data_IF_201786590254
#
_entry.id   IF_201786590254
#
_cell.length_a   1.000
_cell.length_b   1.000
_cell.length_c   1.000
_cell.angle_alpha   90.00
_cell.angle_beta   90.00
_cell.angle_gamma   90.00
#
_symmetry.space_group_name_H-M   'P 1'
#
loop_
_entity.id
_entity.type
_entity.pdbx_description
1 polymer ?
#
# COMPACT_ATOMS: atom_id res chain seq x y z
N UNK A 1 36.07 7.70 -27.72
CA UNK A 1 37.75 7.72 -28.06
C UNK A 1 37.89 6.69 -26.56
N UNK A 2 37.28 5.11 -26.73
CA UNK A 2 37.40 4.37 -25.02
C UNK A 2 38.80 4.12 -25.54
N UNK A 3 40.12 3.91 -24.88
CA UNK A 3 41.46 4.02 -24.77
C UNK A 3 41.93 2.39 -24.86
N UNK A 4 43.41 2.12 -25.26
CA UNK A 4 43.63 1.06 -25.70
C UNK A 4 44.06 -0.07 -24.54
N UNK A 5 43.51 -0.43 -23.65
CA UNK A 5 43.56 -1.34 -22.88
C UNK A 5 43.35 -2.66 -23.32
N UNK A 6 44.29 -3.17 -23.54
CA UNK A 6 44.44 -4.94 -24.29
C UNK A 6 44.34 -5.55 -22.62
N UNK A 7 43.48 -6.41 -22.10
CA UNK A 7 44.02 -7.22 -21.05
C UNK A 7 44.59 -7.98 -21.09
N UNK A 8 45.40 -8.60 -20.29
CA UNK A 8 46.35 -10.01 -20.31
C UNK A 8 45.38 -11.27 -20.66
N UNK A 9 45.84 -12.09 -21.60
CA UNK A 9 44.65 -13.21 -22.09
C UNK A 9 43.55 -13.84 -21.34
N UNK A 10 43.91 -13.73 -20.46
CA UNK A 10 43.54 -14.53 -19.38
C UNK A 10 42.20 -13.67 -19.15
N UNK A 11 41.71 -12.45 -18.86
CA UNK A 11 41.05 -11.42 -19.12
C UNK A 11 40.68 -11.54 -19.82
N UNK A 12 40.68 -11.58 -21.43
CA UNK A 12 40.33 -11.24 -22.69
C UNK A 12 39.41 -11.92 -22.60
N UNK A 13 38.10 -12.07 -22.50
CA UNK A 13 36.80 -12.39 -22.48
C UNK A 13 36.32 -12.01 -23.90
N UNK A 14 35.84 -12.48 -24.58
CA UNK A 14 34.66 -12.62 -25.74
C UNK A 14 33.45 -12.49 -25.75
N UNK A 15 32.86 -13.59 -24.54
CA UNK A 15 31.76 -13.72 -24.85
C UNK A 15 30.78 -13.27 -23.03
N UNK A 16 31.83 -11.63 -22.64
CA UNK A 16 31.59 -11.24 -21.31
C UNK A 16 31.80 -9.66 -21.25
N UNK A 17 31.24 -8.87 -20.54
CA UNK A 17 32.17 -7.79 -20.28
C UNK A 17 32.85 -7.88 -19.00
N UNK A 18 34.05 -7.35 -18.88
CA UNK A 18 34.83 -7.64 -17.79
C UNK A 18 35.11 -6.39 -16.79
N UNK A 19 34.40 -6.37 -15.40
CA UNK A 19 34.60 -5.45 -14.80
C UNK A 19 35.64 -5.50 -13.64
N UNK A 20 37.20 -4.69 -13.58
CA UNK A 20 37.90 -4.87 -12.66
C UNK A 20 37.37 -3.95 -11.40
N UNK A 21 37.35 -4.24 -9.96
CA UNK A 21 36.63 -3.65 -9.14
C UNK A 21 37.73 -3.65 -7.57
N UNK A 22 38.96 -2.24 -7.94
CA UNK A 22 40.29 -2.37 -7.45
C UNK A 22 39.28 -1.62 -6.01
N UNK A 23 39.73 -2.13 -5.04
CA UNK A 23 39.82 -1.48 -3.67
C UNK A 23 41.15 -1.45 -2.73
N UNK A 24 40.92 0.44 -2.42
CA UNK A 24 42.25 0.89 -1.33
C UNK A 24 41.62 0.91 -0.23
N UNK A 25 42.15 0.32 0.66
CA UNK A 25 41.86 0.07 2.00
C UNK A 25 42.17 1.21 2.79
N UNK A 26 42.01 2.10 3.40
CA UNK A 26 42.52 3.21 4.13
C UNK A 26 41.56 2.81 5.95
N UNK A 27 41.22 2.33 5.75
CA UNK A 27 40.64 1.81 7.16
C UNK A 27 41.42 0.92 8.14
N UNK A 28 40.90 1.46 9.48
CA UNK A 28 41.90 0.42 10.34
C UNK A 28 40.78 -0.72 10.94
N UNK A 29 40.85 -1.63 11.24
CA UNK A 29 39.99 -2.85 11.66
C UNK A 29 40.55 -2.75 13.25
N UNK A 30 39.55 -3.02 13.77
CA UNK A 30 39.64 -3.56 15.68
C UNK A 30 40.13 -5.03 15.93
N UNK A 31 40.00 -6.16 14.51
CA UNK A 31 40.38 -7.11 14.79
C UNK A 31 41.01 -7.99 13.36
N UNK A 32 41.68 -8.76 13.43
CA UNK A 32 42.33 -9.35 12.12
C UNK A 32 41.40 -9.50 11.08
N UNK A 33 41.49 -9.38 9.79
CA UNK A 33 40.38 -9.96 8.65
C UNK A 33 40.99 -10.41 7.81
N UNK A 34 40.60 -11.83 7.39
CA UNK A 34 41.30 -12.75 6.29
C UNK A 34 40.22 -12.90 4.91
N UNK A 35 39.38 -12.04 5.08
CA UNK A 35 38.76 -11.72 3.34
C UNK A 35 39.61 -11.40 2.31
N UNK A 36 39.60 -12.81 1.48
CA UNK A 36 40.56 -12.27 0.97
C UNK A 36 40.72 -11.08 -0.10
N UNK A 37 39.46 -10.24 -0.29
CA UNK A 37 39.50 -8.82 -1.18
C UNK A 37 39.51 -7.70 -0.04
N UNK A 38 38.99 -7.91 1.41
CA UNK A 38 39.43 -6.40 2.46
C UNK A 38 41.02 -6.67 3.23
N UNK A 39 41.15 -8.03 3.30
CA UNK A 39 42.50 -8.61 3.99
C UNK A 39 43.33 -7.54 4.79
N UNK A 40 42.93 -7.09 6.01
CA UNK A 40 43.62 -6.62 7.17
C UNK A 40 44.41 -7.36 7.78
N UNK A 41 45.99 -8.03 7.69
CA UNK A 41 46.46 -8.56 8.90
C UNK A 41 48.17 -7.70 9.23
N UNK A 42 47.74 -7.09 9.18
CA UNK A 42 48.99 -6.13 9.46
C UNK A 42 48.79 -5.45 10.62
N UNK A 43 49.10 -5.33 11.86
CA UNK A 43 48.90 -4.52 13.05
C UNK A 43 49.88 -3.54 13.37
N UNK A 44 49.80 -2.64 12.85
CA UNK A 44 49.95 -1.09 13.53
C UNK A 44 49.18 -0.05 14.60
N UNK A 45 50.00 0.26 15.14
CA UNK A 45 50.15 1.05 15.95
C UNK A 45 49.51 2.26 15.61
N UNK A 46 47.72 2.76 16.56
CA UNK A 46 47.35 3.76 15.77
C UNK A 46 47.12 5.01 16.96
N UNK A 47 48.35 6.34 17.23
CA UNK A 47 48.45 7.31 17.61
C UNK A 47 47.10 8.09 18.35
N UNK A 48 46.18 8.07 17.34
CA UNK A 48 45.12 8.96 17.16
C UNK A 48 44.21 7.70 18.53
N UNK A 49 44.06 6.54 18.60
CA UNK A 49 43.44 5.73 19.17
C UNK A 49 43.84 6.00 20.68
N UNK A 50 45.42 5.53 20.89
CA UNK A 50 46.02 5.02 22.19
C UNK A 50 46.40 3.33 22.12
N UNK A 51 46.23 2.83 21.22
CA UNK A 51 45.60 1.52 20.80
C UNK A 51 46.26 0.61 19.52
N UNK A 52 46.49 -0.40 19.26
CA UNK A 52 46.77 -1.52 18.23
C UNK A 52 45.61 -1.40 17.39
N UNK A 53 45.68 -1.33 16.01
CA UNK A 53 44.67 -1.81 15.07
C UNK A 53 45.37 -2.99 13.85
N UNK A 54 44.45 -3.33 13.10
CA UNK A 54 44.68 -3.40 11.70
C UNK A 54 44.59 -3.28 11.00
N UNK A 55 45.62 -3.34 9.71
CA UNK A 55 45.50 -2.34 8.29
C UNK A 55 45.54 -2.90 7.39
N UNK A 56 45.03 -2.94 6.24
CA UNK A 56 45.24 -3.64 4.97
C UNK A 56 46.63 -4.09 4.41
N UNK A 57 46.85 -5.75 4.57
CA UNK A 57 48.18 -5.93 4.08
C UNK A 57 48.47 -5.95 2.09
N UNK A 58 47.39 -5.26 1.72
CA UNK A 58 47.55 -4.68 0.33
C UNK A 58 47.22 -3.78 -0.16
N UNK A 59 48.59 -3.33 -0.57
CA UNK A 59 48.01 -1.74 -1.33
C UNK A 59 46.78 -1.37 -2.01
N UNK A 60 46.36 -2.57 -2.80
CA UNK A 60 45.37 -2.63 -3.79
C UNK A 60 44.37 -3.92 -3.83
N UNK A 61 43.90 -4.17 -3.72
CA UNK A 61 43.18 -5.28 -3.90
C UNK A 61 42.23 -5.65 -4.81
N UNK A 62 42.40 -6.57 -6.29
CA UNK A 62 41.08 -6.57 -7.01
C UNK A 62 40.39 -7.62 -7.42
N UNK A 63 39.07 -7.39 -7.45
CA UNK A 63 38.12 -8.33 -8.00
C UNK A 63 37.48 -8.35 -9.07
N UNK A 64 37.85 -9.20 -10.08
CA UNK A 64 37.60 -9.85 -10.93
C UNK A 64 36.01 -9.86 -11.47
N UNK A 65 34.88 -9.64 -11.95
CA UNK A 65 33.51 -9.76 -12.15
C UNK A 65 33.42 -9.95 -14.01
N UNK A 66 32.61 -10.73 -14.44
CA UNK A 66 32.26 -10.93 -15.45
C UNK A 66 30.74 -10.81 -15.73
N UNK A 67 30.32 -9.84 -16.41
CA UNK A 67 28.70 -9.78 -16.71
C UNK A 67 28.41 -10.71 -17.98
N UNK A 68 27.68 -10.92 -18.06
CA UNK A 68 27.07 -11.35 -19.17
C UNK A 68 25.46 -11.72 -19.58
N UNK A 69 24.94 -11.14 -21.10
CA UNK A 69 23.79 -10.78 -21.21
C UNK A 69 23.26 -11.77 -21.73
N UNK A 70 21.89 -12.12 -21.83
CA UNK A 70 21.18 -12.89 -22.51
C UNK A 70 19.88 -12.77 -23.04
N UNK A 71 19.12 -12.46 -24.52
CA UNK A 71 18.07 -11.93 -24.40
C UNK A 71 16.91 -12.66 -25.15
N UNK A 72 15.85 -13.23 -25.02
CA UNK A 72 14.86 -14.48 -25.48
C UNK A 72 13.84 -13.71 -25.70
N UNK A 73 13.11 -14.59 -27.03
CA UNK A 73 12.13 -14.79 -27.48
C UNK A 73 11.94 -16.11 -27.80
N UNK A 74 10.77 -17.03 -26.55
CA UNK A 74 10.80 -17.88 -26.29
C UNK A 74 11.47 -19.03 -26.00
N UNK A 75 11.89 -20.04 -26.67
CA UNK A 75 12.95 -21.06 -26.77
C UNK A 75 14.35 -20.81 -27.63
N UNK A 76 13.70 -19.38 -27.93
CA UNK A 76 14.99 -18.90 -28.84
C UNK A 76 15.49 -17.60 -28.46
N UNK A 77 16.88 -17.79 -27.90
CA UNK A 77 17.98 -16.99 -26.97
C UNK A 77 19.34 -16.57 -28.34
N UNK A 78 19.66 -15.65 -27.68
CA UNK A 78 21.15 -15.04 -28.58
C UNK A 78 21.87 -15.89 -27.75
N UNK A 79 23.06 -16.00 -27.80
CA UNK A 79 24.41 -16.61 -26.82
C UNK A 79 25.15 -15.91 -25.88
N UNK A 80 25.38 -15.84 -24.76
CA UNK A 80 25.35 -15.07 -23.67
C UNK A 80 26.71 -14.60 -24.20
N UNK A 81 26.68 -12.73 -23.63
CA UNK A 81 27.57 -11.95 -23.99
C UNK A 81 27.64 -11.22 -23.35
N UNK A 82 28.94 -10.33 -23.82
CA UNK A 82 28.60 -8.84 -23.12
C UNK A 82 27.57 -7.89 -23.85
N UNK A 83 27.08 -6.83 -23.39
CA UNK A 83 25.71 -6.05 -23.72
C UNK A 83 26.39 -5.52 -24.83
N UNK A 84 27.69 -4.90 -25.22
CA UNK A 84 27.70 -4.36 -26.43
C UNK A 84 28.13 -5.21 -27.32
N UNK A 85 28.32 -6.68 -27.42
CA UNK A 85 28.61 -7.66 -28.30
C UNK A 85 27.28 -8.31 -29.03
N UNK A 86 25.92 -7.43 -27.85
CA UNK A 86 24.69 -7.69 -28.87
C UNK A 86 24.83 -6.80 -30.08
N UNK A 87 24.85 -7.19 -30.87
CA UNK A 87 24.61 -6.43 -32.41
C UNK A 87 23.53 -6.34 -33.34
N UNK A 88 23.19 -6.64 -34.29
CA UNK A 88 21.43 -6.52 -35.32
C UNK A 88 21.77 -7.88 -35.35
N UNK A 89 22.72 -8.19 -35.82
CA UNK A 89 22.46 -9.95 -36.72
C UNK A 89 22.12 -10.67 -35.65
N UNK A 90 22.46 -10.63 -34.27
CA UNK A 90 22.21 -11.37 -32.94
C UNK A 90 20.67 -11.35 -32.05
N UNK A 91 19.89 -10.12 -32.98
CA UNK A 91 18.85 -9.46 -32.54
C UNK A 91 18.13 -10.24 -33.40
N UNK A 92 18.51 -10.20 -34.80
CA UNK A 92 17.71 -10.98 -36.21
C UNK A 92 17.12 -12.41 -35.75
N UNK A 93 18.66 -13.03 -35.22
CA UNK A 93 18.32 -14.30 -34.71
C UNK A 93 17.08 -14.66 -33.31
N UNK A 94 16.72 -13.66 -33.11
CA UNK A 94 15.56 -13.99 -31.92
C UNK A 94 14.41 -13.79 -32.85
N UNK A 95 13.85 -13.36 -33.85
CA UNK A 95 13.12 -13.16 -34.80
C UNK A 95 11.90 -12.56 -34.27
N UNK A 96 12.28 -11.14 -33.93
CA UNK A 96 11.02 -11.02 -32.72
C UNK A 96 10.39 -9.66 -33.53
N UNK A 97 8.65 -9.05 -33.38
CA UNK A 97 7.92 -9.01 -33.99
C UNK A 97 7.74 -7.61 -33.69
N UNK A 98 7.15 -6.42 -34.79
CA UNK A 98 7.91 -4.88 -33.88
C UNK A 98 7.40 -4.70 -32.50
N UNK A 99 6.73 -5.15 -31.85
CA UNK A 99 6.13 -4.72 -30.69
C UNK A 99 7.83 -5.41 -29.26
N UNK A 100 8.08 -6.70 -29.79
CA UNK A 100 9.02 -7.34 -29.14
C UNK A 100 10.32 -6.42 -29.33
N UNK A 101 10.52 -5.87 -30.74
CA UNK A 101 11.40 -5.03 -30.95
C UNK A 101 11.69 -3.74 -30.09
N UNK A 102 10.37 -2.90 -30.13
CA UNK A 102 10.36 -2.07 -28.88
C UNK A 102 10.51 -2.41 -27.43
N UNK A 103 10.16 -3.52 -27.03
CA UNK A 103 10.32 -4.03 -25.66
C UNK A 103 11.94 -4.42 -25.58
N UNK A 104 12.43 -4.91 -26.78
CA UNK A 104 14.05 -4.70 -26.77
C UNK A 104 15.06 -3.77 -26.59
N UNK A 105 14.67 -2.69 -27.62
CA UNK A 105 15.09 -1.40 -26.78
C UNK A 105 14.97 -1.12 -26.11
N UNK A 106 13.89 -1.11 -24.61
CA UNK A 106 13.55 -0.57 -23.92
C UNK A 106 14.55 -1.40 -22.84
N UNK A 107 14.66 -2.88 -23.19
CA UNK A 107 15.43 -3.73 -22.42
C UNK A 107 16.73 -3.59 -22.48
N UNK A 108 17.53 -3.26 -23.61
CA UNK A 108 18.56 -3.02 -23.57
C UNK A 108 19.41 -1.87 -23.23
N UNK A 109 18.31 -0.71 -23.24
CA UNK A 109 18.79 0.61 -22.33
C UNK A 109 18.64 0.75 -20.99
N UNK A 110 17.62 -0.45 -20.47
CA UNK A 110 17.56 -0.97 -18.73
C UNK A 110 18.75 -1.67 -18.49
N UNK A 111 19.06 -2.14 -19.26
CA UNK A 111 20.59 -3.42 -18.96
C UNK A 111 21.31 -2.39 -18.87
N UNK A 112 22.01 -1.61 -20.30
CA UNK A 112 23.26 -0.82 -19.86
C UNK A 112 22.98 0.03 -18.90
N UNK A 113 22.03 0.15 -18.15
CA UNK A 113 22.08 1.36 -16.92
C UNK A 113 22.17 0.50 -16.05
N UNK A 114 22.12 -0.80 -15.64
CA UNK A 114 22.35 -1.42 -14.60
C UNK A 114 23.26 -2.01 -14.37
N UNK A 115 24.53 -2.33 -15.67
CA UNK A 115 25.99 -2.55 -15.89
C UNK A 115 26.44 -2.55 -14.40
N UNK A 116 27.30 -3.03 -13.90
CA UNK A 116 28.11 -2.77 -12.46
C UNK A 116 29.02 -1.70 -12.47
N UNK A 117 29.63 -1.51 -13.76
CA UNK A 117 30.34 -0.12 -14.10
C UNK A 117 30.04 1.37 -13.53
N UNK A 118 28.22 1.48 -13.87
CA UNK A 118 27.79 2.42 -13.76
C UNK A 118 27.35 2.55 -12.75
N UNK A 119 26.94 1.62 -11.78
CA UNK A 119 26.50 1.81 -10.18
C UNK A 119 28.12 2.03 -8.94
N UNK A 120 29.06 1.20 -9.86
CA UNK A 120 30.29 1.88 -9.02
C UNK A 120 30.88 3.50 -9.24
N UNK A 121 30.76 3.86 -10.39
CA UNK A 121 30.98 5.15 -10.68
C UNK A 121 29.98 6.18 -9.73
N UNK A 122 28.88 5.77 -9.92
CA UNK A 122 28.34 6.59 -9.24
C UNK A 122 27.33 6.68 -7.58
N UNK A 123 27.87 5.75 -7.06
CA UNK A 123 28.25 5.29 -5.91
C UNK A 123 29.31 5.38 -5.08
N UNK A 124 30.23 4.69 -5.86
CA UNK A 124 31.72 4.83 -5.31
C UNK A 124 32.14 3.77 -4.46
N UNK A 125 32.41 4.11 -3.08
CA UNK A 125 32.51 3.44 -1.82
C UNK A 125 31.30 3.25 -1.13
N UNK A 126 30.36 3.85 -1.21
CA UNK A 126 29.03 3.77 -0.63
C UNK A 126 28.36 2.76 -0.68
N UNK A 127 28.82 2.24 -1.86
CA UNK A 127 28.07 0.96 -2.58
C UNK A 127 28.32 -0.57 -1.65
N UNK A 128 29.42 -0.57 -0.90
CA UNK A 128 30.23 -1.38 -0.12
C UNK A 128 29.38 -1.56 1.33
N UNK A 129 28.59 -3.15 1.58
CA UNK A 129 28.00 -2.65 2.93
C UNK A 129 29.39 -2.57 4.24
N UNK A 130 30.41 -3.03 3.62
CA UNK A 130 31.99 -2.74 4.73
C UNK A 130 32.23 -1.22 5.46
N UNK A 131 31.51 -0.24 4.30
CA UNK A 131 31.58 1.10 4.73
C UNK A 131 30.40 1.20 5.07
N UNK A 132 29.13 1.01 5.61
CA UNK A 132 28.40 1.10 6.70
C UNK A 132 28.91 0.83 7.92
N UNK A 133 29.88 0.25 8.44
CA UNK A 133 30.47 -0.67 9.29
C UNK A 133 32.06 0.40 9.89
N UNK A 134 31.77 1.47 8.67
CA UNK A 134 33.56 2.52 9.19
C UNK A 134 32.26 3.76 10.14
N UNK A 135 32.74 3.57 11.34
CA UNK A 135 32.48 4.46 12.29
C UNK A 135 33.76 5.75 12.86
N UNK A 136 33.46 6.37 13.60
CA UNK A 136 33.86 7.44 14.15
C UNK A 136 34.69 9.15 13.30
N UNK A 137 35.49 9.48 14.06
CA UNK A 137 35.94 10.58 13.17
C UNK A 137 37.54 10.61 12.21
N UNK A 138 38.05 8.75 12.84
CA UNK A 138 39.07 7.94 12.03
C UNK A 138 38.48 6.80 11.13
N UNK A 139 38.91 6.67 10.22
CA UNK A 139 38.52 5.62 9.40
C UNK A 139 38.51 4.51 10.14
N UNK A 140 37.41 4.06 11.16
CA UNK A 140 37.70 2.53 11.78
C UNK A 140 36.50 1.82 11.46
N UNK A 141 36.93 0.92 11.71
CA UNK A 141 35.95 -0.69 11.15
C UNK A 141 35.57 -1.64 12.20
N UNK A 142 34.39 -2.21 12.48
CA UNK A 142 34.66 -3.59 13.40
C UNK A 142 35.18 -4.45 12.17
N UNK A 143 36.06 -5.84 12.60
CA UNK A 143 36.44 -7.08 11.71
C UNK A 143 35.10 -7.55 11.41
N UNK A 144 35.85 -7.73 10.36
CA UNK A 144 35.02 -8.18 8.69
C UNK A 144 34.72 -9.53 8.63
N UNK A 145 33.83 -10.23 8.86
CA UNK A 145 33.67 -11.72 8.43
C UNK A 145 34.79 -12.34 7.39
N UNK A 146 34.97 -13.57 7.00
CA UNK A 146 36.04 -14.34 6.03
C UNK A 146 34.83 -14.24 4.39
N UNK A 147 34.27 -14.15 4.48
CA UNK A 147 33.22 -14.20 3.22
C UNK A 147 32.29 -12.78 2.90
N UNK A 148 33.58 -11.77 3.44
CA UNK A 148 32.46 -10.59 3.50
C UNK A 148 32.38 -10.05 2.05
N UNK A 149 33.63 -10.54 1.11
CA UNK A 149 33.53 -10.17 -0.72
C UNK A 149 32.42 -11.05 -1.20
N UNK A 150 31.59 -12.34 -0.74
CA UNK A 150 31.04 -12.89 -1.24
C UNK A 150 29.81 -12.14 -1.04
N UNK A 151 29.45 -11.47 0.40
CA UNK A 151 28.08 -10.69 0.79
C UNK A 151 28.38 -9.53 -0.36
N UNK A 152 29.44 -8.80 -0.59
CA UNK A 152 29.48 -7.88 -1.12
C UNK A 152 29.05 -7.82 -2.29
N UNK A 153 29.56 -8.83 -3.33
CA UNK A 153 29.20 -9.47 -4.95
C UNK A 153 27.31 -9.55 -4.89
N UNK A 154 26.94 -10.36 -3.75
CA UNK A 154 25.07 -10.57 -3.73
C UNK A 154 24.70 -8.97 -3.47
N UNK A 155 25.20 -8.13 -2.36
CA UNK A 155 24.54 -6.97 -2.49
C UNK A 155 24.84 -6.09 -3.97
N UNK A 156 25.99 -6.30 -4.57
CA UNK A 156 26.17 -6.04 -6.08
C UNK A 156 24.90 -5.87 -6.69
N UNK A 157 24.81 -7.44 -6.76
CA UNK A 157 24.44 -8.35 -7.87
C UNK A 157 22.52 -7.71 -7.35
N UNK A 158 22.51 -7.52 -6.53
CA UNK A 158 20.62 -7.51 -5.59
C UNK A 158 20.77 -6.18 -6.18
N UNK A 159 21.65 -4.89 -5.91
CA UNK A 159 21.30 -3.54 -6.56
C UNK A 159 21.28 -3.15 -7.98
N UNK A 160 22.29 -4.01 -8.95
CA UNK A 160 21.94 -4.05 -10.71
C UNK A 160 20.60 -4.42 -10.52
N UNK A 161 20.00 -5.76 -9.92
CA UNK A 161 18.60 -6.06 -10.45
C UNK A 161 17.62 -5.34 -9.93
N UNK A 162 18.33 -4.42 -8.84
CA UNK A 162 16.79 -3.22 -8.34
C UNK A 162 17.27 -2.18 -9.59
N UNK A 163 18.23 -1.65 -9.56
CA UNK A 163 18.26 -0.53 -11.03
C UNK A 163 17.58 -1.34 -12.06
N UNK A 164 17.81 -2.46 -12.43
CA UNK A 164 16.95 -3.35 -13.78
C UNK A 164 15.51 -3.11 -13.33
N UNK A 165 14.83 -3.16 -11.99
CA UNK A 165 13.72 -2.57 -12.13
C UNK A 165 13.22 -1.28 -12.28
N UNK A 166 14.13 -0.27 -11.76
CA UNK A 166 13.64 0.71 -11.23
C UNK A 166 13.59 1.33 -12.71
N UNK A 167 14.47 1.13 -13.55
CA UNK A 167 14.83 1.90 -15.02
C UNK A 167 13.44 1.54 -15.71
N UNK A 168 12.75 0.33 -15.83
CA UNK A 168 11.58 0.26 -16.51
C UNK A 168 10.76 1.05 -16.49
N UNK A 169 10.32 1.27 -14.87
CA UNK A 169 9.75 2.31 -14.33
C UNK A 169 9.80 3.53 -14.38
N UNK A 170 11.02 4.26 -14.68
CA UNK A 170 11.11 5.42 -15.02
C UNK A 170 11.10 6.15 -16.40
N UNK A 171 11.42 4.66 -17.32
CA UNK A 171 11.14 5.02 -18.75
C UNK A 171 9.50 4.83 -18.66
N UNK A 172 8.24 4.55 -18.06
CA UNK A 172 7.08 5.08 -18.00
C UNK A 172 6.90 6.29 -17.61
N UNK A 173 7.47 6.90 -16.65
CA UNK A 173 7.32 8.21 -15.87
C UNK A 173 8.32 8.51 -14.79
N UNK A 174 9.33 9.44 -15.85
CA UNK A 174 10.31 9.80 -15.16
C UNK A 174 10.33 10.58 -14.00
N UNK A 175 11.40 10.99 -13.81
CA UNK A 175 11.32 12.00 -12.24
C UNK A 175 10.82 13.46 -12.88
N UNK A 176 10.35 13.84 -12.28
CA UNK A 176 10.67 15.56 -12.35
C UNK A 176 11.31 16.61 -11.24
N UNK A 177 12.55 16.78 -11.73
CA UNK A 177 13.42 17.18 -10.21
C UNK A 177 14.15 18.08 -11.50
N UNK A 178 14.31 19.75 -10.59
CA UNK A 178 14.77 21.01 -10.80
C UNK A 178 16.32 20.61 -11.11
N UNK A 179 17.01 20.48 -12.32
CA UNK A 179 18.45 20.47 -12.42
C UNK A 179 19.04 21.91 -12.65
N UNK A 180 18.36 23.06 -12.52
CA UNK A 180 18.98 24.48 -12.18
C UNK A 180 17.80 25.02 -11.92
N UNK A 181 17.79 26.21 -11.34
CA UNK A 181 16.59 27.38 -10.99
C UNK A 181 15.67 27.47 -12.61
N UNK A 182 14.64 27.32 -12.67
CA UNK A 182 13.95 27.30 -13.40
C UNK A 182 13.81 25.96 -14.84
N UNK A 183 14.96 25.13 -14.31
CA UNK A 183 15.23 24.07 -15.49
C UNK A 183 14.93 22.58 -15.00
N UNK A 184 13.76 22.17 -15.45
CA UNK A 184 13.05 20.96 -15.25
C UNK A 184 13.93 19.62 -16.18
N UNK A 185 13.90 18.38 -15.47
CA UNK A 185 14.59 17.12 -16.10
C UNK A 185 13.90 16.83 -17.08
N UNK A 186 12.35 17.42 -17.24
CA UNK A 186 11.59 17.24 -18.34
C UNK A 186 12.08 17.71 -19.36
N UNK A 187 12.92 18.50 -19.76
CA UNK A 187 12.91 19.51 -21.11
C UNK A 187 14.05 18.52 -21.55
N UNK A 188 14.88 17.51 -21.51
CA UNK A 188 15.68 16.65 -21.58
C UNK A 188 15.51 15.15 -21.85
N UNK A 189 14.10 14.96 -21.62
CA UNK A 189 13.10 13.93 -22.03
C UNK A 189 12.93 13.70 -23.83
N UNK A 190 13.73 12.41 -23.67
CA UNK A 190 13.53 12.26 -25.48
C UNK A 190 12.01 11.23 -25.71
N UNK A 191 11.23 11.87 -26.03
CA UNK A 191 9.87 11.26 -26.30
C UNK A 191 10.36 9.92 -27.61
N UNK A 192 9.41 9.26 -27.26
CA UNK A 192 9.02 7.72 -28.17
C UNK A 192 8.97 8.17 -29.40
N UNK A 193 9.71 8.21 -30.61
CA UNK A 193 8.75 8.62 -32.22
C UNK A 193 8.01 7.40 -32.26
N UNK A 194 8.64 5.86 -32.62
CA UNK A 194 8.29 4.96 -33.09
C UNK A 194 7.01 4.55 -32.86
N UNK A 195 5.33 4.18 -33.40
CA UNK A 195 4.19 3.67 -33.33
C UNK A 195 4.27 2.75 -32.13
N UNK A 196 5.16 1.35 -32.02
CA UNK A 196 4.86 0.50 -31.15
C UNK A 196 6.12 1.32 -29.69
N UNK A 197 6.96 1.83 -29.95
CA UNK A 197 7.26 2.69 -28.78
C UNK A 197 6.13 3.38 -28.07
N UNK A 198 5.34 4.35 -28.35
CA UNK A 198 4.35 5.04 -28.10
C UNK A 198 3.12 3.93 -27.57
N UNK A 199 3.09 2.93 -28.13
CA UNK A 199 2.09 1.65 -27.76
C UNK A 199 2.47 1.17 -26.79
N UNK A 200 3.82 0.77 -26.47
CA UNK A 200 4.23 0.68 -24.90
C UNK A 200 4.34 0.83 -24.32
N UNK A 201 4.72 2.82 -24.30
CA UNK A 201 4.62 3.39 -22.69
C UNK A 201 2.85 3.14 -22.66
N UNK A 202 2.18 4.10 -23.60
CA UNK A 202 0.74 3.64 -23.18
C UNK A 202 0.35 2.33 -22.30
N UNK A 203 0.81 1.29 -22.25
CA UNK A 203 0.76 0.15 -21.77
C UNK A 203 1.70 0.30 -20.55
N UNK A 204 2.35 0.88 -20.53
CA UNK A 204 3.00 1.26 -18.80
C UNK A 204 2.40 2.02 -17.88
N UNK A 205 1.64 1.05 -16.84
CA UNK A 205 0.99 1.72 -15.95
C UNK A 205 1.95 1.55 -14.32
N UNK A 206 1.71 2.66 -13.87
CA UNK A 206 3.04 2.79 -12.58
C UNK A 206 2.18 3.25 -11.57
N UNK A 207 1.83 2.41 -10.01
CA UNK A 207 1.54 3.74 -9.38
C UNK A 207 2.19 4.45 -8.74
N UNK A 208 1.50 5.87 -8.57
CA UNK A 208 1.89 7.41 -8.46
C UNK A 208 1.14 7.38 -7.32
N UNK A 209 2.00 8.09 -6.32
CA UNK A 209 1.25 8.64 -4.89
C UNK A 209 0.23 10.19 -5.01
N UNK A 210 1.01 10.71 -6.26
CA UNK A 210 -0.29 11.93 -6.35
C UNK A 210 -2.07 11.20 -6.84
N UNK A 211 -2.25 10.16 -7.11
CA UNK A 211 -2.93 10.00 -8.06
C UNK A 211 -3.87 8.51 -7.79
N UNK A 212 -4.60 8.33 -7.47
CA UNK A 212 -5.53 7.27 -6.57
C UNK A 212 -6.64 6.96 -7.45
N UNK A 213 -5.99 5.26 -7.96
CA UNK A 213 -7.52 4.93 -9.07
C UNK A 213 -8.60 4.73 -7.96
N UNK A 214 -9.84 4.97 -8.31
CA UNK A 214 -11.25 4.49 -7.50
C UNK A 214 -12.02 3.89 -8.34
N UNK A 215 -12.72 2.79 -7.67
CA UNK A 215 -13.85 2.23 -8.91
C UNK A 215 -15.14 2.78 -8.68
N UNK A 216 -14.86 3.86 -9.32
CA UNK A 216 -16.40 4.67 -9.74
C UNK A 216 -17.70 4.17 -10.01
N UNK A 217 -17.81 2.99 -10.34
CA UNK A 217 -18.74 2.01 -10.39
C UNK A 217 -18.93 1.45 -9.15
N UNK A 218 -18.03 1.26 -8.00
CA UNK A 218 -18.21 0.89 -6.41
C UNK A 218 -18.91 2.26 -5.93
N UNK A 219 -18.48 3.36 -6.11
CA UNK A 219 -18.88 4.58 -5.75
C UNK A 219 -20.63 4.84 -6.10
N UNK A 220 -20.28 4.60 -7.46
CA UNK A 220 -21.68 5.01 -7.46
C UNK A 220 -23.03 4.08 -7.12
N UNK A 221 -22.85 2.82 -6.61
CA UNK A 221 -23.56 1.76 -6.23
C UNK A 221 -23.81 2.26 -5.01
N UNK A 222 -22.97 2.65 -4.35
CA UNK A 222 -22.79 3.04 -3.07
C UNK A 222 -23.95 4.39 -2.45
N UNK A 223 -23.59 5.18 -3.56
CA UNK A 223 -24.18 6.60 -3.75
C UNK A 223 -25.76 6.27 -3.81
N UNK A 224 -25.76 5.58 -5.45
CA UNK A 224 -27.13 5.87 -6.07
C UNK A 224 -27.89 4.32 -5.07
N UNK A 225 -27.19 3.26 -4.68
CA UNK A 225 -28.17 2.60 -3.90
C UNK A 225 -28.31 2.67 -2.63
N UNK A 226 -27.66 3.47 -1.82
CA UNK A 226 -27.87 4.11 -0.34
C UNK A 226 -29.09 5.15 -0.49
N UNK A 227 -28.84 5.99 -1.18
CA UNK A 227 -29.89 7.09 -1.69
C UNK A 227 -31.27 6.59 -2.24
N UNK A 228 -31.51 5.39 -2.96
CA UNK A 228 -32.33 4.51 -3.19
C UNK A 228 -33.42 4.51 -1.91
N UNK A 229 -32.15 3.25 -1.62
CA UNK A 229 -32.73 2.43 -0.13
C UNK A 229 -33.47 4.07 1.41
N UNK A 230 -32.61 5.00 1.49
CA UNK A 230 -32.54 6.65 2.09
C UNK A 230 -34.14 6.86 1.22
N UNK A 231 -34.54 7.15 -0.17
CA UNK A 231 -35.52 7.65 -0.18
C UNK A 231 -36.70 6.49 -0.07
N UNK A 232 -37.06 5.17 -0.68
CA UNK A 232 -37.78 4.19 -0.46
C UNK A 232 -38.07 4.39 0.79
N UNK A 233 -37.15 4.83 2.01
CA UNK A 233 -37.76 4.26 3.72
C UNK A 233 -38.18 5.67 3.94
N UNK A 234 -38.00 6.71 3.31
CA UNK A 234 -38.31 8.02 4.00
C UNK A 234 -40.28 7.86 3.23
N UNK A 235 -40.38 7.72 1.95
CA UNK A 235 -41.72 7.76 0.93
C UNK A 235 -42.66 6.92 1.53
N UNK A 236 -42.13 5.35 1.76
CA UNK A 236 -42.78 4.68 2.45
C UNK A 236 -43.77 4.47 3.67
N UNK A 237 -43.66 5.37 4.40
CA UNK A 237 -44.40 6.21 5.37
C UNK A 237 -45.82 6.77 4.76
N UNK A 238 -45.55 7.70 4.18
CA UNK A 238 -46.46 8.74 2.92
C UNK A 238 -47.13 7.96 2.41
N UNK A 239 -46.09 7.09 1.33
CA UNK A 239 -47.45 6.46 0.06
C UNK A 239 -48.60 5.42 0.93
N UNK A 240 -47.83 4.68 1.82
CA UNK A 240 -49.00 3.38 2.82
C UNK A 240 -50.00 4.71 3.36
N UNK A 241 -49.27 5.84 4.18
CA UNK A 241 -50.50 6.42 4.71
C UNK A 241 -51.34 7.20 3.93
N UNK A 242 -51.19 7.77 2.34
CA UNK A 242 -51.73 7.66 1.52
C UNK A 242 -52.63 6.86 0.91
N UNK A 243 -51.99 5.94 0.10
CA UNK A 243 -53.14 4.36 -0.02
C UNK A 243 -54.26 3.91 1.13
N UNK A 244 -53.89 4.05 2.27
CA UNK A 244 -54.82 3.97 3.96
C UNK A 244 -55.58 4.67 3.64
N UNK A 245 -55.73 6.21 3.18
CA UNK A 245 -56.97 7.18 3.79
C UNK A 245 -57.58 7.18 2.46
N UNK A 246 -56.88 6.39 1.22
CA UNK A 246 -57.59 6.21 0.12
C UNK A 246 -58.92 5.09 -0.04
N UNK A 247 -58.06 4.11 0.76
CA UNK A 247 -59.04 2.24 0.67
C UNK A 247 -59.61 2.50 1.84
N UNK A 248 -59.81 2.70 2.63
CA UNK A 248 -60.14 2.89 3.73
C UNK A 248 -59.73 1.22 4.53
N UNK A 249 -58.70 0.70 4.01
CA UNK A 249 -58.58 -0.29 4.38
C UNK A 249 -57.36 0.12 5.71
N UNK A 250 -57.00 -0.77 6.41
CA UNK A 250 -55.79 -1.24 7.79
C UNK A 250 -56.31 0.52 8.30
N UNK A 251 -57.44 0.87 8.94
CA UNK A 251 -57.06 2.36 9.34
C UNK A 251 -57.19 2.37 11.02
N UNK A 252 -57.26 0.95 11.40
CA UNK A 252 -56.82 0.28 12.87
C UNK A 252 -55.45 0.49 13.06
N UNK A 253 -54.79 -0.38 12.36
CA UNK A 253 -53.61 -0.56 12.32
C UNK A 253 -52.60 0.80 12.29
N UNK A 254 -53.19 1.35 11.55
CA UNK A 254 -52.51 2.94 10.81
C UNK A 254 -52.90 3.49 12.48
N UNK A 255 -53.76 4.20 13.08
CA UNK A 255 -54.05 4.34 14.19
C UNK A 255 -53.07 4.16 15.72
N UNK A 256 -53.19 2.39 15.47
CA UNK A 256 -52.36 2.13 16.57
C UNK A 256 -50.78 2.48 16.30
N UNK A 257 -50.42 2.56 15.00
CA UNK A 257 -48.93 3.08 14.47
C UNK A 257 -48.78 4.21 14.94
N UNK A 258 -49.64 5.09 14.61
CA UNK A 258 -49.88 6.73 15.08
C UNK A 258 -49.58 6.89 16.62
N UNK A 259 -50.77 6.00 17.34
CA UNK A 259 -50.69 6.49 18.88
C UNK A 259 -49.00 5.68 19.81
N UNK A 260 -48.64 4.59 18.50
CA UNK A 260 -47.08 3.95 19.36
C UNK A 260 -45.40 5.06 18.90
N UNK A 261 -46.33 6.35 18.07
CA UNK A 261 -45.11 7.48 17.77
C UNK A 261 -44.75 7.86 19.25
N UNK A 262 -43.70 8.36 19.05
CA UNK A 262 -42.78 8.79 20.70
C UNK A 262 -43.66 10.49 20.67
N UNK A 263 -43.77 11.32 19.65
CA UNK A 263 -44.74 12.24 20.26
C UNK A 263 -45.90 12.04 20.44
N UNK A 264 -46.47 11.05 20.18
CA UNK A 264 -47.88 11.10 20.43
C UNK A 264 -48.09 10.21 21.82
N UNK A 265 -47.23 9.34 22.18
CA UNK A 265 -47.12 8.72 23.67
C UNK A 265 -47.37 9.99 24.39
N UNK A 266 -45.93 10.94 24.12
CA UNK A 266 -45.78 12.35 24.61
C UNK A 266 -46.66 13.07 25.09
N UNK A 267 -47.71 13.02 24.02
CA UNK A 267 -49.30 13.88 23.95
C UNK A 267 -50.19 12.98 25.45
N UNK A 268 -50.11 11.50 25.16
CA UNK A 268 -50.55 10.65 26.48
C UNK A 268 -50.46 11.08 27.55
N UNK A 269 -48.96 11.12 27.75
CA UNK A 269 -48.16 11.30 29.06
C UNK A 269 -48.45 12.68 29.96
N UNK A 270 -49.11 13.36 29.06
CA UNK A 270 -49.07 15.00 29.17
C UNK A 270 -50.79 15.56 29.74
N UNK A 271 -51.35 14.78 28.64
CA UNK A 271 -52.65 14.53 29.00
C UNK A 271 -53.30 13.90 30.32
N UNK A 272 -52.31 12.76 30.54
CA UNK A 272 -52.75 12.30 31.82
C UNK A 272 -52.35 13.01 33.17
N UNK A 273 -51.15 14.02 32.83
CA UNK A 273 -51.31 15.50 33.84
C UNK A 273 -52.17 16.44 33.72
N UNK A 274 -52.92 16.14 32.59
CA UNK A 274 -53.78 17.11 32.63
C UNK A 274 -53.85 18.71 32.26
N UNK A 275 -52.34 18.49 31.16
CA UNK A 275 -52.34 19.32 30.24
C UNK A 275 -52.90 19.11 28.61
N UNK A 276 -53.72 20.02 28.57
CA UNK A 276 -54.58 20.38 27.20
C UNK A 276 -55.01 21.69 27.53
N UNK A 277 -55.38 21.79 25.75
CA UNK A 277 -56.25 20.83 24.94
C UNK A 277 -55.11 20.67 23.70
N UNK A 278 -55.03 19.58 23.18
CA UNK A 278 -54.52 18.97 21.93
C UNK A 278 -55.17 19.01 20.58
N UNK A 279 -54.35 19.28 19.48
CA UNK A 279 -54.69 18.93 18.46
C UNK A 279 -53.73 18.63 17.34
N UNK A 280 -54.98 17.86 16.30
CA UNK A 280 -54.13 16.70 15.35
C UNK A 280 -53.83 15.29 16.35
N UNK A 281 -54.41 15.00 16.81
CA UNK A 281 -54.80 13.73 17.66
C UNK A 281 -54.51 12.43 16.97
N UNK A 282 -55.11 12.25 15.63
CA UNK A 282 -54.82 11.12 14.72
C UNK A 282 -53.41 11.47 13.68
N UNK A 283 -52.36 12.67 14.10
CA UNK A 283 -51.72 13.01 13.12
C UNK A 283 -50.60 12.48 13.69
N UNK A 284 -49.51 12.68 12.72
CA UNK A 284 -47.84 12.27 13.61
C UNK A 284 -47.75 12.95 14.64
N UNK A 285 -47.67 14.40 14.24
CA UNK A 285 -46.93 15.21 15.18
C UNK A 285 -48.44 16.23 16.00
N UNK A 286 -48.46 16.06 17.43
CA UNK A 286 -49.58 16.50 17.73
C UNK A 286 -48.78 18.06 18.52
N UNK A 287 -49.94 18.54 18.36
CA UNK A 287 -49.40 20.37 18.55
C UNK A 287 -50.71 20.64 20.16
N UNK A 288 -50.07 21.60 21.09
CA UNK A 288 -51.36 22.66 21.38
C UNK A 288 -51.51 23.13 21.04
N UNK A 289 -53.28 23.11 21.52
CA UNK A 289 -54.23 24.29 20.99
C UNK A 289 -53.72 25.78 20.82
N UNK A 290 -52.96 25.93 22.57
CA UNK A 290 -52.39 27.04 22.38
C UNK A 290 -50.78 27.10 22.08
N UNK A 291 -50.54 28.29 21.25
CA UNK A 291 -48.25 28.51 21.38
C UNK A 291 -47.99 28.85 22.91
N UNK A 292 -47.11 28.28 23.57
CA UNK A 292 -46.32 28.93 24.14
C UNK A 292 -46.88 28.69 25.83
N UNK A 293 -47.74 27.96 26.07
CA UNK A 293 -48.11 27.43 27.08
C UNK A 293 -47.01 26.86 27.44
N UNK A 294 -46.70 27.38 28.92
CA UNK A 294 -45.65 26.90 29.74
C UNK A 294 -46.25 25.49 30.76
N UNK A 295 -45.75 24.61 30.92
CA UNK A 295 -46.34 23.70 31.48
C UNK A 295 -46.10 23.93 33.58
N UNK A 296 -46.54 23.82 34.12
CA UNK A 296 -46.45 24.01 35.46
C UNK A 296 -45.57 22.84 36.03
N UNK A 297 -44.47 23.34 36.70
CA UNK A 297 -43.89 22.07 37.83
C UNK A 297 -44.19 21.68 39.34
N UNK A 298 -45.44 21.13 39.16
CA UNK A 298 -46.01 20.45 40.32
C UNK A 298 -45.21 18.89 40.31
N UNK A 299 -44.43 19.43 41.36
CA UNK A 299 -43.26 18.37 41.83
C UNK A 299 -44.46 17.18 42.40
N UNK A 300 -44.79 15.90 41.86
CA UNK A 300 -45.68 15.19 42.44
C UNK A 300 -44.89 14.44 43.19
N UNK A 301 -45.19 14.60 44.95
CA UNK A 301 -44.61 13.09 45.56
C UNK A 301 -45.52 12.35 45.05
N UNK A 302 -44.96 11.29 44.53
CA UNK A 302 -44.89 9.61 44.33
C UNK A 302 -45.54 8.69 45.22
N UNK A 303 -46.21 8.92 46.68
CA UNK A 303 -46.80 8.41 47.35
C UNK A 303 -48.08 8.08 47.94
N UNK A 304 -48.98 8.84 47.49
CA UNK A 304 -50.31 8.77 47.93
C UNK A 304 -51.45 9.39 46.68
N UNK A 305 -51.62 8.22 45.64
CA UNK A 305 -52.87 8.50 45.30
C UNK A 305 -53.38 7.71 44.27
N UNK A 306 -54.09 6.48 44.10
CA UNK A 306 -54.87 5.64 43.30
C UNK A 306 -54.63 4.16 43.17
N UNK A 307 -55.22 3.47 44.16
CA UNK A 307 -55.64 1.95 43.27
C UNK A 307 -55.68 1.56 41.95
N UNK A 308 -54.88 0.36 41.23
CA UNK A 308 -55.41 -0.05 39.87
C UNK A 308 -56.34 -1.43 40.28
N UNK A 309 -57.65 -1.23 40.45
CA UNK A 309 -58.51 -2.62 40.24
C UNK A 309 -58.30 -2.77 38.88
N UNK A 310 -57.54 -3.84 38.65
CA UNK A 310 -58.10 -4.77 37.35
C UNK A 310 -58.91 -5.42 36.96
N UNK A 311 -60.29 -5.19 36.59
CA UNK A 311 -61.21 -6.12 36.19
C UNK A 311 -60.53 -7.33 35.42
N UNK A 312 -60.80 -8.44 36.31
CA UNK A 312 -60.17 -10.17 35.82
C UNK A 312 -61.50 -10.47 34.94
N UNK A 313 -61.23 -10.39 33.89
CA UNK A 313 -62.25 -11.32 32.79
C UNK A 313 -61.26 -11.75 31.20
N UNK A 314 -60.93 -12.72 31.70
CA UNK A 314 -61.13 -13.77 30.43
C UNK A 314 -60.25 -14.86 31.16
N UNK A 315 -61.42 -16.26 30.63
CA UNK A 315 -61.03 -17.63 31.06
C UNK A 315 -59.88 -18.10 30.53
N UNK A 316 -59.10 -19.37 31.20
CA UNK A 316 -57.98 -19.60 30.66
C UNK A 316 -58.15 -20.84 29.56
N UNK A 317 -57.80 -20.10 28.49
CA UNK A 317 -57.34 -21.33 27.11
C UNK A 317 -56.39 -21.89 27.65
N UNK A 318 -57.49 -23.51 27.67
CA UNK A 318 -56.38 -25.13 27.81
C UNK A 318 -55.39 -25.00 26.46
N UNK A 319 -54.41 -24.91 26.99
CA UNK A 319 -53.02 -25.49 26.10
C UNK A 319 -53.30 -27.07 26.12
N UNK A 320 -54.02 -27.63 24.92
CA UNK A 320 -53.78 -28.76 24.26
C UNK A 320 -52.34 -28.71 23.42
N UNK A 321 -52.09 -29.44 23.92
CA UNK A 321 -50.34 -30.00 23.25
C UNK A 321 -50.75 -30.80 22.00
N UNK A 322 -49.97 -31.11 20.72
CA UNK A 322 -49.13 -32.71 20.71
C UNK A 322 -47.83 -32.39 20.19
N UNK A 323 -47.20 -33.59 20.74
CA UNK A 323 -46.01 -34.37 20.42
C UNK A 323 -44.43 -33.56 20.18
N UNK A 324 -43.73 -34.06 21.05
CA UNK A 324 -41.83 -33.93 20.68
C UNK A 324 -41.45 -35.05 19.92
N UNK A 325 -40.42 -34.35 19.32
CA UNK A 325 -39.63 -34.85 18.46
C UNK A 325 -39.29 -34.61 16.85
N UNK A 326 -37.89 -34.85 16.95
CA UNK A 326 -36.31 -34.84 17.42
C UNK A 326 -35.35 -33.64 17.10
N UNK A 327 -34.32 -33.56 17.86
CA UNK A 327 -33.88 -32.26 18.34
C UNK A 327 -32.51 -32.13 17.54
N UNK A 328 -31.89 -31.27 16.69
CA UNK A 328 -30.89 -31.31 16.19
C UNK A 328 -29.86 -29.80 16.98
N UNK A 329 -29.46 -29.69 17.48
CA UNK A 329 -28.26 -28.54 18.37
C UNK A 329 -27.70 -27.62 17.49
N UNK A 330 -27.96 -26.78 17.82
CA UNK A 330 -26.87 -25.40 16.96
C UNK A 330 -26.05 -25.00 18.39
N UNK A 331 -24.93 -24.95 18.85
CA UNK A 331 -23.98 -24.52 19.51
C UNK A 331 -23.31 -23.13 18.93
N UNK A 332 -24.04 -22.13 19.84
CA UNK A 332 -23.24 -20.84 19.54
C UNK A 332 -21.96 -20.76 19.84
N UNK A 333 -20.81 -20.05 18.71
CA UNK A 333 -19.99 -19.78 19.78
C UNK A 333 -19.86 -18.50 19.33
N UNK A 334 -19.57 -18.18 20.68
CA UNK A 334 -19.14 -16.08 20.68
C UNK A 334 -17.77 -16.07 20.15
N UNK A 335 -18.09 -14.92 19.75
CA UNK A 335 -16.72 -14.31 19.17
C UNK A 335 -16.29 -13.05 20.15
N UNK A 336 -15.70 -12.76 20.38
CA UNK A 336 -15.00 -11.49 21.70
C UNK A 336 -14.80 -10.73 20.58
N UNK A 337 -15.59 -9.23 21.25
CA UNK A 337 -14.88 -7.78 20.91
C UNK A 337 -13.56 -7.49 21.56
N UNK A 338 -12.61 -7.23 20.17
CA UNK A 338 -11.13 -6.70 20.72
C UNK A 338 -11.13 -5.02 20.17
N UNK A 339 -10.72 -4.08 20.73
CA UNK A 339 -10.76 -2.67 20.97
C UNK A 339 -9.71 -2.40 19.91
N UNK A 340 -9.66 -0.97 19.25
CA UNK A 340 -8.75 -0.70 17.71
C UNK A 340 -7.48 -0.32 18.68
N UNK A 341 -6.08 -0.79 18.28
CA UNK A 341 -4.73 -0.52 18.51
C UNK A 341 -4.72 1.11 17.61
N UNK A 342 -3.97 2.15 17.57
CA UNK A 342 -3.28 2.89 17.18
C UNK A 342 -1.81 2.38 15.84
N UNK A 343 -2.48 3.17 14.49
CA UNK A 343 -1.22 2.86 13.88
C UNK A 343 -0.82 4.28 13.77
N UNK A 344 0.13 4.16 13.99
CA UNK A 344 1.73 5.15 13.73
C UNK A 344 2.09 5.17 12.60
N UNK A 345 2.02 5.77 11.60
CA UNK A 345 2.76 5.77 10.61
C UNK A 345 3.66 7.17 10.29
N UNK A 346 4.81 6.36 10.37
CA UNK A 346 6.64 6.96 10.20
C UNK A 346 6.43 7.65 8.56
N UNK A 347 5.97 9.08 8.58
CA UNK A 347 7.03 10.25 6.96
C UNK A 347 7.96 9.25 6.80
N UNK A 348 8.14 9.79 5.53
CA UNK A 348 9.28 9.56 4.88
C UNK A 348 9.98 10.96 5.56
#
# INVERSE_FOLDING_TARGET
MEDDFRPIPEFQRSNADVNLLNLVSRVVYTGNVTDQWFGATIRSDIPALGTQGWISSRTVSTLGCTERYQFCNGNRCNSPTGLFSINGESVEALRLNARQIATFHLLRKVANGARLRYILYFLGKNILIANEKVYGVFPISSPLPDDQWQIEMKNLNSLSMAVLQQRVMEHASPQNIEVRPGVTSRQYIIPETTTEGKRLCANQKTRHAAYSSFNLLGICVIIFGGSLLILVNISLPHLVGWIQKMTGMGLAARLDWIESETLQLQRMAFEGRGIGPWIGKQDRVPTTAKFGRRFPRTAINLRDSYPLRMSETSDPLVVTQPAQGPTTGFQGHVYDSESPTFWRQRGF
#
